data_IF_930221857781
#
_entry.id   IF_930221857781
#
_cell.length_a   1.000
_cell.length_b   1.000
_cell.length_c   1.000
_cell.angle_alpha   90.00
_cell.angle_beta   90.00
_cell.angle_gamma   90.00
#
_symmetry.space_group_name_H-M   'P 1'
#
loop_
_entity.id
_entity.type
_entity.pdbx_description
1 polymer ?
#
# COMPACT_ATOMS: atom_id res chain seq x y z
N UNK A 1 24.37 6.93 14.13
CA UNK A 1 22.83 7.08 14.43
C UNK A 1 22.69 8.39 13.17
N UNK A 2 21.83 8.40 12.06
CA UNK A 2 21.13 9.24 11.19
C UNK A 2 20.54 10.46 11.93
N UNK A 3 20.31 11.25 11.35
CA UNK A 3 19.48 12.47 11.58
C UNK A 3 18.28 11.94 11.43
N UNK A 4 17.03 11.98 12.26
CA UNK A 4 16.08 11.59 11.87
C UNK A 4 15.36 12.30 10.49
N UNK A 5 14.61 11.60 10.09
CA UNK A 5 13.56 12.44 8.91
C UNK A 5 12.48 13.35 9.66
N UNK A 6 12.02 14.45 8.97
CA UNK A 6 11.80 15.74 9.49
C UNK A 6 10.27 15.23 9.62
N UNK A 7 9.89 14.18 8.54
CA UNK A 7 8.32 14.25 8.49
C UNK A 7 7.83 13.38 10.15
N UNK A 8 8.15 12.78 10.62
CA UNK A 8 8.18 12.27 11.49
C UNK A 8 8.02 13.04 12.85
N UNK A 9 8.84 14.27 13.04
CA UNK A 9 9.34 14.94 13.62
C UNK A 9 8.12 16.35 13.73
N UNK A 10 7.78 16.66 12.50
CA UNK A 10 6.32 17.24 12.47
C UNK A 10 5.61 16.71 12.40
N UNK A 11 5.28 15.50 12.58
CA UNK A 11 3.66 14.37 12.39
C UNK A 11 3.85 14.57 14.52
N UNK A 12 5.24 14.48 15.16
CA UNK A 12 4.82 14.38 16.39
C UNK A 12 4.61 16.08 17.11
N UNK A 13 4.53 16.74 15.99
CA UNK A 13 4.18 18.86 16.61
C UNK A 13 3.12 19.30 16.87
N UNK A 14 2.10 18.48 15.68
CA UNK A 14 0.70 18.76 15.59
C UNK A 14 0.33 19.45 16.76
N UNK A 15 -0.59 20.03 16.41
CA UNK A 15 -0.82 21.03 15.47
C UNK A 15 0.86 22.08 15.15
N UNK A 16 1.39 22.29 14.29
CA UNK A 16 2.61 23.12 14.01
C UNK A 16 2.16 24.62 14.78
N UNK A 17 3.19 25.37 15.04
CA UNK A 17 3.70 27.01 14.89
C UNK A 17 4.73 26.75 14.25
N UNK A 18 5.29 27.77 14.54
CA UNK A 18 6.71 28.44 13.72
C UNK A 18 7.82 27.93 15.14
N UNK A 19 7.90 28.02 15.91
CA UNK A 19 8.60 27.84 17.24
C UNK A 19 8.79 26.10 16.69
N UNK A 20 7.78 25.44 16.88
CA UNK A 20 7.77 23.96 16.90
C UNK A 20 8.36 23.47 15.06
N UNK A 21 8.04 24.04 14.03
CA UNK A 21 8.61 23.64 12.93
C UNK A 21 10.35 23.91 13.01
N UNK A 22 10.62 25.24 13.83
CA UNK A 22 11.94 24.95 13.92
C UNK A 22 12.35 24.42 14.79
N UNK A 23 12.49 24.15 15.67
CA UNK A 23 12.67 22.73 16.44
C UNK A 23 12.20 21.72 15.67
N UNK A 24 11.88 21.05 14.89
CA UNK A 24 11.67 20.06 14.05
C UNK A 24 13.02 20.14 12.64
N UNK A 25 13.40 21.31 12.53
CA UNK A 25 13.64 21.40 11.43
C UNK A 25 15.20 21.49 12.19
N UNK A 26 15.66 21.97 13.06
CA UNK A 26 16.75 21.59 14.05
C UNK A 26 17.18 20.43 14.19
N UNK A 27 16.36 19.78 14.74
CA UNK A 27 16.41 18.19 15.06
C UNK A 27 16.40 17.33 13.38
N UNK A 28 15.99 17.70 12.71
CA UNK A 28 16.43 17.01 11.58
C UNK A 28 17.82 17.40 10.88
N UNK A 29 18.07 19.01 11.03
CA UNK A 29 19.50 19.50 10.79
C UNK A 29 19.29 19.84 9.47
N UNK A 30 18.23 20.46 9.14
CA UNK A 30 17.64 21.30 7.54
C UNK A 30 17.78 22.16 8.07
N UNK A 31 17.86 23.18 7.10
CA UNK A 31 17.42 24.60 6.98
C UNK A 31 15.92 24.64 7.39
N UNK A 32 15.73 25.98 7.99
CA UNK A 32 14.10 26.56 8.39
C UNK A 32 13.69 26.48 7.17
N UNK A 33 13.80 26.82 6.02
CA UNK A 33 13.39 27.85 4.84
C UNK A 33 13.17 26.07 4.23
N UNK A 34 13.69 24.93 4.35
CA UNK A 34 13.42 23.68 3.71
C UNK A 34 12.19 22.96 4.59
N UNK A 35 12.05 23.04 5.84
CA UNK A 35 10.85 23.04 6.50
C UNK A 35 9.78 23.09 6.21
N UNK A 36 10.00 24.87 5.99
CA UNK A 36 8.43 25.55 5.54
C UNK A 36 8.14 24.83 3.77
N UNK A 37 9.48 24.44 3.42
CA UNK A 37 8.92 24.28 2.04
C UNK A 37 8.21 22.81 2.13
N UNK A 38 8.29 21.88 2.89
CA UNK A 38 7.86 20.52 3.30
C UNK A 38 6.11 20.87 3.56
N UNK A 39 5.93 21.46 4.96
CA UNK A 39 4.81 21.68 5.65
C UNK A 39 3.81 22.76 4.62
N UNK A 40 4.65 23.32 3.66
CA UNK A 40 3.39 23.57 2.57
C UNK A 40 2.88 22.91 1.36
N UNK A 41 4.09 21.88 0.97
CA UNK A 41 3.83 20.88 -0.13
C UNK A 41 3.05 19.74 0.49
N UNK A 42 3.19 19.37 1.58
CA UNK A 42 2.09 18.11 2.36
C UNK A 42 0.83 18.58 2.46
N UNK A 43 -0.33 18.11 2.17
CA UNK A 43 -1.54 18.98 2.87
C UNK A 43 -2.04 18.53 4.18
N UNK A 44 -1.55 17.50 4.77
CA UNK A 44 -1.94 17.36 6.09
C UNK A 44 -1.32 18.82 7.05
N UNK A 45 0.02 18.87 6.83
CA UNK A 45 0.64 20.11 7.62
C UNK A 45 -0.14 21.51 7.31
N UNK A 46 -0.88 21.54 6.84
CA UNK A 46 -1.65 22.96 6.19
C UNK A 46 -3.07 23.22 6.82
N UNK A 47 -3.52 22.13 8.09
CA UNK A 47 -4.78 22.08 8.20
C UNK A 47 -5.81 21.14 6.82
N UNK A 48 -6.42 20.22 8.12
CA UNK A 48 -7.71 19.31 7.07
C UNK A 48 -8.63 20.30 7.01
N UNK A 49 -9.53 19.81 5.97
CA UNK A 49 -10.59 20.21 5.16
C UNK A 49 -11.90 20.44 6.38
N UNK A 50 -12.95 20.67 6.47
CA UNK A 50 -13.84 20.57 7.57
C UNK A 50 -15.47 20.71 6.98
N UNK A 51 -16.30 19.72 7.10
CA UNK A 51 -17.52 19.85 7.12
C UNK A 51 -17.80 18.06 6.19
N UNK A 52 -18.58 18.18 5.74
CA UNK A 52 -19.13 16.65 4.45
C UNK A 52 -18.22 17.08 3.39
N UNK A 53 -17.26 16.08 2.87
CA UNK A 53 -16.80 16.38 1.55
C UNK A 53 -16.90 15.44 1.04
N UNK A 54 -17.45 15.41 -0.51
CA UNK A 54 -17.45 14.19 -1.33
C UNK A 54 -16.07 13.41 -1.80
N UNK A 55 -16.20 12.35 -1.53
CA UNK A 55 -14.85 11.51 -2.50
C UNK A 55 -15.45 11.84 -3.85
N UNK A 56 -14.17 12.30 -4.46
CA UNK A 56 -14.28 12.77 -5.83
C UNK A 56 -13.53 11.62 -6.56
N UNK A 57 -13.95 10.70 -6.88
CA UNK A 57 -13.64 9.34 -7.47
C UNK A 57 -14.51 8.89 -8.75
N UNK A 58 -13.89 8.64 -9.61
CA UNK A 58 -14.37 8.33 -11.23
C UNK A 58 -15.56 7.13 -11.18
N UNK A 59 -16.57 6.58 -10.02
CA UNK A 59 -17.51 6.36 -10.07
C UNK A 59 -18.41 7.10 -9.40
N UNK A 60 -18.41 8.15 -8.67
CA UNK A 60 -18.72 9.00 -8.09
C UNK A 60 -18.95 9.93 -9.60
N UNK A 61 -18.28 10.04 -10.20
CA UNK A 61 -18.31 11.28 -11.60
C UNK A 61 -18.89 10.57 -12.43
N UNK A 62 -19.18 9.02 -12.66
CA UNK A 62 -19.97 8.62 -13.34
C UNK A 62 -21.48 8.28 -12.55
N UNK A 63 -21.55 8.70 -11.41
CA UNK A 63 -23.02 8.67 -10.99
C UNK A 63 -23.75 9.87 -10.50
N UNK A 64 -23.64 10.59 -11.46
CA UNK A 64 -24.77 11.81 -11.42
C UNK A 64 -24.03 12.70 -10.60
N UNK A 65 -22.80 12.89 -10.42
CA UNK A 65 -21.82 13.82 -9.70
C UNK A 65 -21.91 14.90 -9.08
N UNK A 66 -22.92 16.03 -10.28
CA UNK A 66 -23.44 17.07 -9.23
C UNK A 66 -24.57 17.04 -8.90
N UNK A 67 -25.27 16.52 -8.56
CA UNK A 67 -26.11 16.02 -7.60
C UNK A 67 -25.70 15.87 -6.26
N UNK A 68 -24.70 14.66 -6.37
CA UNK A 68 -23.99 14.12 -5.16
C UNK A 68 -23.58 15.68 -4.59
N UNK A 69 -22.88 16.06 -5.45
CA UNK A 69 -21.73 17.50 -4.87
C UNK A 69 -22.67 18.49 -3.95
N UNK A 70 -23.72 18.59 -4.52
CA UNK A 70 -24.84 19.57 -3.90
C UNK A 70 -25.03 19.25 -2.02
N UNK A 71 -24.92 17.87 -1.96
CA UNK A 71 -24.94 17.45 -0.67
C UNK A 71 -23.72 17.83 0.17
N UNK A 72 -22.78 18.22 -0.76
CA UNK A 72 -21.52 18.28 -0.06
C UNK A 72 -21.09 19.51 0.35
N UNK A 73 -19.66 19.96 1.45
CA UNK A 73 -19.69 21.31 1.30
C UNK A 73 -18.27 21.54 0.57
N UNK A 74 -17.77 20.34 -0.16
CA UNK A 74 -16.23 20.20 -0.44
C UNK A 74 -16.30 19.02 -1.15
N UNK A 75 -14.71 18.43 -1.65
CA UNK A 75 -15.03 17.55 -2.58
C UNK A 75 -13.36 16.81 -1.20
N UNK A 76 -12.89 15.80 -1.63
CA UNK A 76 -12.42 15.13 -0.87
C UNK A 76 -11.13 14.17 -2.43
N UNK A 77 -9.58 13.81 -2.69
CA UNK A 77 -9.39 12.99 -3.18
C UNK A 77 -9.52 11.29 -2.92
N UNK A 78 -9.23 10.89 -4.19
CA UNK A 78 -9.60 9.44 -3.55
C UNK A 78 -9.51 8.43 -2.93
N UNK A 79 -9.52 7.47 -1.98
CA UNK A 79 -8.85 6.99 -0.92
C UNK A 79 -9.21 5.27 -0.71
N UNK A 80 -9.60 4.69 -2.32
CA UNK A 80 -9.86 3.51 -2.09
C UNK A 80 -11.23 2.72 -1.79
N UNK A 81 -11.89 3.83 -2.12
CA UNK A 81 -13.49 3.74 -1.55
C UNK A 81 -14.36 3.96 -2.17
N UNK A 82 -13.69 2.87 -3.92
CA UNK A 82 -14.24 3.14 -4.58
C UNK A 82 -15.67 2.52 -5.02
N UNK A 83 -15.30 1.22 -4.28
CA UNK A 83 -16.49 0.22 -4.80
C UNK A 83 -17.82 0.42 -3.53
N UNK A 84 -17.51 1.61 -2.60
CA UNK A 84 -18.60 1.94 -1.95
C UNK A 84 -19.20 3.34 -2.26
N UNK A 85 -18.79 3.85 -3.72
CA UNK A 85 -19.21 4.86 -4.14
C UNK A 85 -20.59 5.00 -4.61
N UNK A 86 -21.33 6.15 -4.57
CA UNK A 86 -20.45 7.42 -3.59
C UNK A 86 -20.38 7.34 -2.32
N UNK A 87 -18.96 7.86 -1.68
CA UNK A 87 -18.79 7.68 -0.53
C UNK A 87 -18.36 9.18 0.09
N UNK A 88 -19.06 9.47 1.01
CA UNK A 88 -18.59 10.83 1.98
C UNK A 88 -17.70 10.64 3.03
N UNK A 89 -16.95 11.60 3.36
CA UNK A 89 -16.47 11.94 4.61
C UNK A 89 -16.52 13.25 5.23
N UNK A 90 -16.57 13.31 6.99
CA UNK A 90 -16.99 14.04 7.46
C UNK A 90 -15.54 13.96 8.22
N UNK A 91 -15.54 15.97 8.40
CA UNK A 91 -13.90 16.50 9.23
C UNK A 91 -14.45 17.38 9.70
N UNK A 92 -14.18 17.21 11.19
CA UNK A 92 -14.21 17.93 12.24
C UNK A 92 -13.23 18.24 13.07
N UNK A 93 -13.53 19.57 13.81
CA UNK A 93 -12.32 19.66 15.06
C UNK A 93 -12.12 18.02 15.91
N UNK A 94 -12.74 17.50 15.89
CA UNK A 94 -12.86 16.08 16.72
C UNK A 94 -12.06 15.43 16.35
N UNK A 95 -12.11 15.17 14.87
CA UNK A 95 -11.66 14.33 14.01
C UNK A 95 -11.64 13.98 12.68
N UNK A 96 -11.71 12.49 11.67
CA UNK A 96 -12.23 12.31 10.42
C UNK A 96 -12.80 11.16 10.50
N UNK A 97 -13.91 10.97 10.25
CA UNK A 97 -14.79 10.00 9.56
C UNK A 97 -15.27 9.96 8.08
N UNK A 98 -15.58 7.96 8.15
CA UNK A 98 -15.92 7.98 6.86
C UNK A 98 -17.49 7.75 7.22
N UNK A 99 -18.46 8.33 5.92
CA UNK A 99 -19.97 8.37 6.34
C UNK A 99 -20.45 7.22 5.72
N UNK A 100 -20.48 5.97 6.65
CA UNK A 100 -20.84 4.55 6.35
C UNK A 100 -22.46 4.04 6.84
N UNK A 101 -23.28 3.36 6.14
CA UNK A 101 -24.71 2.85 6.73
C UNK A 101 -25.25 3.82 7.44
N UNK A 102 -25.36 5.34 7.38
CA UNK A 102 -26.11 6.29 8.15
C UNK A 102 -25.08 6.61 9.14
N UNK A 103 -23.94 5.99 9.46
CA UNK A 103 -22.75 6.30 11.02
C UNK A 103 -21.78 7.19 10.12
N UNK A 104 -21.28 7.50 11.11
CA UNK A 104 -19.82 8.26 11.36
C UNK A 104 -18.63 7.42 11.71
N UNK A 105 -17.99 6.79 11.16
CA UNK A 105 -17.04 5.42 11.51
C UNK A 105 -15.66 5.96 11.51
N UNK A 106 -15.15 6.69 12.48
CA UNK A 106 -13.32 6.98 12.45
C UNK A 106 -12.76 6.29 11.67
N UNK A 107 -11.84 7.04 10.83
CA UNK A 107 -10.77 6.67 10.17
C UNK A 107 -10.13 5.52 10.67
N UNK A 108 -9.54 5.91 11.98
CA UNK A 108 -8.70 4.74 12.81
C UNK A 108 -9.88 3.52 12.72
N UNK A 109 -10.61 3.53 12.73
CA UNK A 109 -11.52 2.15 12.75
C UNK A 109 -12.30 1.76 11.71
N UNK A 110 -12.56 2.57 10.55
CA UNK A 110 -12.63 2.40 9.48
C UNK A 110 -11.52 1.44 8.07
N UNK A 111 -12.65 -0.31 8.32
CA UNK A 111 -11.82 -0.87 7.47
C UNK A 111 -12.71 -1.16 6.07
N UNK A 112 -12.21 -1.29 5.20
CA UNK A 112 -13.19 -2.16 3.72
C UNK A 112 -14.06 -2.64 4.41
N UNK A 113 -15.63 -2.80 4.18
CA UNK A 113 -16.19 -3.56 4.62
C UNK A 113 -16.90 -4.92 4.04
N UNK A 114 -15.78 -5.09 2.76
CA UNK A 114 -16.24 -6.42 2.10
C UNK A 114 -14.82 -7.69 2.58
N UNK A 115 -15.61 -8.61 2.20
CA UNK A 115 -14.55 -9.60 2.37
C UNK A 115 -13.90 -9.64 1.05
N UNK A 116 -12.61 -10.54 0.87
CA UNK A 116 -12.44 -10.96 -0.35
C UNK A 116 -13.38 -11.50 -1.12
N UNK A 117 -13.61 -10.71 -2.23
CA UNK A 117 -15.04 -10.72 -3.16
C UNK A 117 -14.63 -12.30 -3.56
N UNK A 118 -15.25 -13.11 -3.79
CA UNK A 118 -15.27 -14.39 -4.65
C UNK A 118 -14.77 -15.13 -4.74
N UNK A 119 -13.07 -15.02 -4.54
CA UNK A 119 -12.25 -15.72 -4.64
C UNK A 119 -12.35 -17.60 -4.05
N UNK A 120 -12.46 -18.45 -4.54
CA UNK A 120 -12.11 -20.11 -4.32
C UNK A 120 -11.09 -20.58 -3.21
N UNK A 121 -9.74 -19.53 -3.54
CA UNK A 121 -8.36 -20.68 -3.46
C UNK A 121 -7.32 -19.95 -2.62
N UNK A 122 -6.77 -19.35 -2.63
CA UNK A 122 -5.26 -18.09 -2.50
C UNK A 122 -5.29 -17.63 -1.25
N UNK A 123 -6.18 -16.38 -1.08
CA UNK A 123 -6.34 -15.70 -0.01
C UNK A 123 -7.67 -16.19 0.99
N UNK A 124 -7.22 -16.25 2.19
CA UNK A 124 -8.78 -16.86 3.04
C UNK A 124 -10.15 -16.08 2.43
N UNK A 125 -11.14 -15.86 2.70
CA UNK A 125 -12.17 -15.14 2.57
C UNK A 125 -12.68 -14.39 3.81
N UNK A 126 -12.28 -14.62 4.84
CA UNK A 126 -12.33 -13.84 5.86
C UNK A 126 -11.33 -13.17 6.16
N UNK A 127 -11.73 -11.88 6.80
CA UNK A 127 -10.06 -11.07 7.36
C UNK A 127 -9.37 -11.72 8.51
N UNK A 128 -8.09 -11.96 8.33
CA UNK A 128 -6.74 -12.35 8.94
C UNK A 128 -5.86 -11.49 10.06
N UNK A 129 -6.56 -11.23 10.82
CA UNK A 129 -6.01 -9.95 11.52
C UNK A 129 -5.02 -10.35 12.86
N UNK A 130 -5.32 -11.90 13.05
CA UNK A 130 -4.74 -11.65 14.35
C UNK A 130 -2.69 -12.51 13.82
N UNK A 131 -1.84 -12.57 14.37
CA UNK A 131 -0.93 -13.76 14.54
C UNK A 131 -1.57 -15.38 14.86
N UNK A 132 -2.62 -15.62 15.61
CA UNK A 132 -2.88 -17.17 15.89
C UNK A 132 -3.66 -17.43 14.42
N UNK A 133 -4.79 -16.18 14.13
CA UNK A 133 -5.41 -16.80 12.88
C UNK A 133 -4.57 -17.49 11.48
N UNK A 134 -3.36 -16.20 11.77
CA UNK A 134 -2.34 -16.01 10.34
C UNK A 134 -1.53 -17.93 10.15
N UNK A 135 -1.19 -17.84 11.63
CA UNK A 135 -0.36 -19.09 11.76
C UNK A 135 -1.36 -20.68 12.08
N UNK A 136 -2.20 -20.27 12.22
CA UNK A 136 -3.49 -21.59 12.14
C UNK A 136 -4.00 -21.74 10.62
N UNK A 137 -3.55 -21.07 9.74
CA UNK A 137 -3.57 -21.08 8.16
C UNK A 137 -2.46 -21.31 7.30
N UNK A 138 -1.40 -21.86 8.15
CA UNK A 138 -0.52 -21.95 7.80
C UNK A 138 0.91 -21.10 6.88
N UNK A 139 0.54 -19.26 7.81
CA UNK A 139 1.33 -18.84 7.85
C UNK A 139 2.56 -18.55 8.52
N UNK A 140 3.68 -17.74 8.52
CA UNK A 140 5.15 -18.07 9.25
C UNK A 140 5.84 -18.89 8.79
N UNK A 141 5.30 -20.02 8.28
CA UNK A 141 6.35 -21.18 8.27
C UNK A 141 7.69 -21.15 7.25
N UNK A 142 7.55 -19.94 6.40
CA UNK A 142 8.92 -19.83 5.89
C UNK A 142 9.47 -18.40 6.45
N UNK A 143 9.54 -17.99 7.67
CA UNK A 143 9.92 -17.32 8.61
C UNK A 143 10.84 -17.92 9.66
N UNK A 144 9.91 -19.02 10.08
CA UNK A 144 10.37 -20.40 10.88
C UNK A 144 11.63 -20.76 10.40
N UNK A 145 11.56 -21.52 9.34
CA UNK A 145 11.96 -21.71 7.93
C UNK A 145 13.41 -21.30 8.28
N UNK A 146 13.47 -20.03 8.16
CA UNK A 146 14.75 -18.77 7.91
C UNK A 146 15.43 -18.87 9.45
N UNK A 147 14.68 -19.32 10.60
CA UNK A 147 15.18 -18.76 11.63
C UNK A 147 15.66 -20.31 12.09
N UNK A 148 15.43 -21.66 11.68
CA UNK A 148 15.86 -22.95 11.83
C UNK A 148 16.97 -23.07 10.84
N UNK A 149 17.31 -21.91 10.33
CA UNK A 149 18.57 -22.21 8.68
C UNK A 149 18.44 -23.07 7.73
N UNK A 150 17.05 -23.53 7.44
CA UNK A 150 16.39 -23.85 6.40
C UNK A 150 16.27 -23.31 4.76
N UNK A 151 15.87 -21.79 5.24
CA UNK A 151 15.99 -21.05 3.94
C UNK A 151 17.05 -20.01 3.97
N UNK A 152 17.69 -20.55 2.26
CA UNK A 152 18.86 -19.35 2.30
C UNK A 152 18.26 -18.14 1.74
N UNK A 153 18.65 -16.66 1.23
CA UNK A 153 18.29 -15.59 0.44
C UNK A 153 18.19 -16.09 -1.23
N UNK A 154 19.24 -16.99 -1.57
CA UNK A 154 19.30 -17.36 -2.49
C UNK A 154 18.37 -18.45 -3.59
N UNK A 155 18.07 -19.03 -2.36
CA UNK A 155 16.86 -20.13 -2.43
C UNK A 155 15.63 -19.64 -2.80
N UNK A 156 15.22 -18.36 -1.90
CA UNK A 156 14.35 -17.32 -2.00
C UNK A 156 14.13 -16.91 -3.48
N UNK A 157 15.51 -16.14 -4.03
CA UNK A 157 15.75 -15.54 -5.41
C UNK A 157 15.22 -16.33 -6.73
N UNK A 158 15.52 -17.43 -5.96
CA UNK A 158 15.49 -18.71 -7.00
C UNK A 158 13.88 -18.90 -7.19
N UNK A 159 12.91 -19.18 -6.14
CA UNK A 159 11.68 -19.77 -5.77
C UNK A 159 10.88 -18.40 -6.63
N UNK A 160 11.56 -17.27 -6.49
CA UNK A 160 10.81 -16.26 -6.98
C UNK A 160 10.77 -16.06 -8.52
N UNK A 161 12.01 -16.76 -9.01
CA UNK A 161 12.59 -16.28 -10.08
C UNK A 161 11.42 -17.64 -10.99
N UNK A 162 11.49 -19.02 -10.60
CA UNK A 162 11.36 -19.79 -11.04
C UNK A 162 9.71 -19.68 -11.06
N UNK A 163 9.27 -18.80 -10.25
CA UNK A 163 7.37 -18.28 -10.13
C UNK A 163 7.26 -17.17 -11.16
N UNK A 164 7.91 -16.50 -11.54
CA UNK A 164 8.16 -15.68 -12.61
C UNK A 164 7.39 -14.69 -12.46
N UNK A 165 7.29 -13.96 -10.65
CA UNK A 165 6.73 -13.12 -10.17
C UNK A 165 7.20 -11.55 -10.71
N UNK A 166 6.30 -11.09 -11.24
CA UNK A 166 6.10 -9.38 -11.42
C UNK A 166 5.95 -8.53 -10.59
N UNK A 167 6.41 -7.20 -10.25
CA UNK A 167 6.01 -6.66 -9.76
C UNK A 167 4.77 -5.98 -9.61
N UNK A 168 3.44 -6.38 -8.67
CA UNK A 168 2.24 -5.21 -8.64
C UNK A 168 1.77 -4.10 -8.51
N UNK A 169 2.57 -3.39 -8.74
CA UNK A 169 2.20 -1.82 -8.69
C UNK A 169 2.80 -1.30 -9.66
N UNK A 170 2.24 -1.94 -10.93
CA UNK A 170 2.16 -0.99 -12.62
C UNK A 170 3.02 -1.22 -13.34
N UNK A 171 4.98 -1.58 -13.13
CA UNK A 171 5.65 -1.04 -13.44
C UNK A 171 6.21 -2.55 -14.12
N UNK A 172 5.25 -4.11 -13.39
CA UNK A 172 5.27 -5.38 -13.99
C UNK A 172 7.29 -5.75 -14.06
N UNK A 173 7.95 -5.27 -13.51
CA UNK A 173 9.65 -5.53 -13.43
C UNK A 173 9.92 -7.00 -12.30
N UNK A 174 10.54 -7.47 -13.27
CA UNK A 174 10.97 -8.89 -12.50
C UNK A 174 11.13 -8.67 -11.14
N UNK A 175 10.23 -9.33 -10.04
CA UNK A 175 11.18 -9.14 -8.72
C UNK A 175 12.49 -9.90 -8.41
N UNK A 176 12.58 -10.99 -8.72
CA UNK A 176 14.10 -11.54 -8.61
C UNK A 176 15.37 -10.94 -8.95
N UNK A 177 15.22 -10.18 -10.43
CA UNK A 177 15.98 -8.88 -10.96
C UNK A 177 16.39 -7.90 -9.52
N UNK A 178 15.03 -7.22 -9.03
CA UNK A 178 15.58 -5.83 -8.03
C UNK A 178 15.60 -6.79 -6.78
N UNK A 179 15.29 -8.20 -6.22
CA UNK A 179 15.95 -8.40 -5.16
C UNK A 179 17.56 -8.71 -5.27
N UNK A 180 17.84 -9.54 -6.37
CA UNK A 180 19.24 -9.60 -6.39
C UNK A 180 20.08 -8.13 -6.52
N UNK A 181 19.81 -7.30 -7.22
CA UNK A 181 20.49 -5.90 -7.23
C UNK A 181 20.94 -5.23 -5.89
N UNK A 182 19.74 -5.54 -5.36
CA UNK A 182 20.04 -4.34 -3.88
C UNK A 182 20.83 -5.58 -3.10
N UNK A 183 20.69 -6.80 -2.90
CA UNK A 183 21.46 -7.95 -2.48
C UNK A 183 23.03 -7.62 -3.14
N UNK A 184 22.97 -7.24 -4.24
CA UNK A 184 24.65 -7.17 -4.73
C UNK A 184 25.22 -5.88 -3.87
N UNK A 185 24.55 -4.78 -3.56
CA UNK A 185 24.86 -3.29 -3.21
C UNK A 185 25.48 -3.50 -1.72
N UNK A 186 25.98 -2.54 -1.27
CA UNK A 186 27.10 -2.15 -0.32
C UNK A 186 25.93 -1.96 0.58
N UNK A 187 26.02 -2.41 2.11
CA UNK A 187 25.70 -2.23 2.96
C UNK A 187 25.91 -0.85 4.05
N UNK A 188 25.17 -0.21 4.41
CA UNK A 188 23.31 -0.75 4.59
C UNK A 188 22.89 -0.52 3.47
N UNK A 189 21.70 -1.45 3.65
CA UNK A 189 20.38 -1.63 2.58
C UNK A 189 18.91 -1.44 3.14
N UNK A 190 18.34 -1.17 2.31
CA UNK A 190 17.21 -0.88 2.81
C UNK A 190 15.57 -1.54 2.45
N UNK A 191 15.06 -2.14 2.95
CA UNK A 191 13.01 -2.41 2.34
C UNK A 191 12.54 -1.24 2.58
N UNK A 192 11.50 -0.79 1.94
CA UNK A 192 10.56 0.00 2.02
C UNK A 192 9.44 -0.84 0.92
N UNK A 193 8.16 -1.16 2.00
CA UNK A 193 7.01 -1.71 1.48
C UNK A 193 6.33 -0.28 1.10
N UNK A 194 6.08 -0.17 -0.22
CA UNK A 194 5.68 1.10 -0.90
C UNK A 194 3.56 0.70 -0.56
N UNK A 195 3.12 1.16 -0.05
CA UNK A 195 1.73 1.28 0.82
C UNK A 195 0.91 2.58 0.29
N UNK A 196 1.27 3.60 -0.30
CA UNK A 196 0.90 5.05 -0.60
C UNK A 196 -0.05 4.44 -1.77
N UNK A 197 -1.52 3.37 -1.31
CA UNK A 197 -2.10 3.19 -2.18
C UNK A 197 -2.64 4.51 -3.01
N UNK A 198 -2.63 5.33 -4.18
CA UNK A 198 -3.10 6.61 -4.57
C UNK A 198 -3.81 6.41 -6.18
N UNK A 199 -4.04 5.32 -6.63
CA UNK A 199 -4.20 5.25 -7.84
C UNK A 199 -5.56 5.70 -7.77
N UNK A 200 -6.25 6.15 -8.09
CA UNK A 200 -8.18 5.99 -8.29
C UNK A 200 -8.48 4.81 -8.81
N UNK A 201 -9.85 4.03 -7.90
CA UNK A 201 -10.34 2.87 -8.18
C UNK A 201 -9.33 1.64 -7.72
N UNK A 202 -8.55 1.90 -7.33
CA UNK A 202 -7.21 1.26 -6.70
C UNK A 202 -7.65 0.73 -4.94
N UNK A 203 -8.09 -0.42 -4.55
CA UNK A 203 -8.18 -0.79 -2.92
C UNK A 203 -7.51 -2.17 -2.86
N UNK A 204 -6.25 -2.69 -3.47
CA UNK A 204 -6.40 -4.09 -3.10
C UNK A 204 -5.37 -4.11 -1.91
N UNK A 205 -3.99 -3.30 -1.87
CA UNK A 205 -3.24 -2.98 -1.06
C UNK A 205 -3.32 -1.89 0.35
N UNK A 206 -4.77 -1.63 0.26
CA UNK A 206 -5.48 -1.41 1.97
C UNK A 206 -6.01 -2.41 2.54
N UNK A 207 -7.00 -2.35 1.45
CA UNK A 207 -7.14 -4.43 1.84
C UNK A 207 -6.31 -5.30 2.60
N UNK A 208 -5.06 -5.82 1.73
CA UNK A 208 -4.24 -6.52 2.29
C UNK A 208 -3.77 -6.14 3.71
N UNK A 209 -3.72 -4.68 3.98
CA UNK A 209 -3.02 -4.32 5.14
C UNK A 209 -4.15 -4.05 6.09
N UNK A 210 -5.16 -3.84 5.84
CA UNK A 210 -6.60 -3.78 6.84
C UNK A 210 -6.86 -5.19 7.17
N UNK A 211 -7.02 -6.46 6.47
CA UNK A 211 -7.44 -7.79 6.40
C UNK A 211 -6.41 -8.82 6.60
N UNK A 212 -5.22 -8.56 6.09
CA UNK A 212 -4.10 -9.93 5.96
C UNK A 212 -3.02 -9.09 6.19
N UNK A 213 -2.50 -8.41 7.09
CA UNK A 213 -1.37 -7.84 7.56
C UNK A 213 -0.23 -8.33 7.72
N UNK A 214 -0.45 -10.07 8.55
CA UNK A 214 0.85 -10.79 9.00
C UNK A 214 0.97 -11.47 7.12
N UNK A 215 0.37 -11.32 6.67
CA UNK A 215 0.91 -12.03 5.28
C UNK A 215 2.00 -11.07 4.61
N UNK A 216 1.53 -9.61 4.24
CA UNK A 216 2.26 -8.43 4.45
C UNK A 216 3.76 -8.62 5.08
N UNK A 217 3.32 -8.20 6.29
CA UNK A 217 4.94 -8.12 7.41
C UNK A 217 5.43 -9.36 6.83
N UNK A 218 4.99 -11.02 6.79
CA UNK A 218 5.94 -11.76 6.33
C UNK A 218 6.59 -11.36 5.24
N UNK A 219 6.19 -10.81 4.19
CA UNK A 219 6.58 -10.88 2.74
C UNK A 219 7.49 -10.40 3.04
N UNK A 220 7.69 -9.15 3.60
CA UNK A 220 8.04 -7.77 4.26
C UNK A 220 9.57 -8.19 4.29
N UNK A 221 9.46 -8.94 5.55
CA UNK A 221 10.62 -9.71 6.65
C UNK A 221 11.41 -10.78 5.66
N UNK A 222 10.72 -11.52 4.90
CA UNK A 222 11.83 -12.22 3.83
C UNK A 222 12.26 -11.66 2.99
N UNK A 223 11.73 -10.64 2.49
CA UNK A 223 12.72 -9.70 1.39
C UNK A 223 13.60 -9.11 2.64
N UNK A 224 13.32 -8.17 3.32
CA UNK A 224 14.49 -7.51 3.54
C UNK A 224 15.74 -8.50 4.37
N UNK A 225 15.52 -9.56 5.36
CA UNK A 225 16.38 -10.27 5.32
C UNK A 225 17.17 -10.72 4.32
N UNK A 226 16.67 -11.03 3.00
CA UNK A 226 16.89 -11.99 2.08
C UNK A 226 18.07 -10.61 1.41
N UNK A 227 17.71 -9.79 0.83
CA UNK A 227 18.48 -8.48 0.95
C UNK A 227 19.32 -8.04 1.65
N UNK A 228 19.21 -8.86 2.82
CA UNK A 228 20.28 -8.30 3.83
C UNK A 228 20.11 -6.58 4.58
N UNK A 229 19.03 -6.25 4.66
CA UNK A 229 18.74 -4.73 5.21
C UNK A 229 19.13 -4.48 6.32
N UNK A 230 19.58 -3.53 6.64
CA UNK A 230 19.35 -2.88 8.32
C UNK A 230 18.32 -2.72 8.88
N UNK A 231 17.23 -2.39 7.52
CA UNK A 231 15.79 -1.55 8.42
C UNK A 231 14.95 -2.31 6.93
N UNK A 232 14.06 -2.35 7.25
CA UNK A 232 12.53 -2.12 6.62
C UNK A 232 11.15 -1.10 7.23
N UNK A 233 10.47 -0.31 6.00
CA UNK A 233 10.02 0.44 6.29
C UNK A 233 8.00 0.42 5.43
N UNK A 234 7.40 0.24 5.94
CA UNK A 234 6.00 0.54 5.52
C UNK A 234 5.55 1.51 5.25
N UNK A 235 5.69 2.48 4.08
CA UNK A 235 4.98 3.63 3.54
C UNK A 235 3.95 3.66 3.22
N UNK A 236 2.90 3.90 4.63
CA UNK A 236 1.69 3.93 4.79
C UNK A 236 1.35 5.11 3.87
N UNK A 237 0.02 5.01 3.32
CA UNK A 237 -1.00 6.49 3.23
C UNK A 237 -1.45 6.88 4.33
N UNK A 238 -1.21 8.04 4.76
CA UNK A 238 -2.08 8.74 6.04
C UNK A 238 -3.14 8.56 6.57
N UNK A 239 -3.86 8.60 5.40
CA UNK A 239 -5.16 8.40 5.79
C UNK A 239 -5.72 7.31 5.83
N UNK A 240 -5.09 5.86 5.70
CA UNK A 240 -5.19 4.72 6.12
C UNK A 240 -4.81 4.45 7.70
N UNK A 241 -5.79 5.00 8.50
CA UNK A 241 -5.20 5.21 10.18
C UNK A 241 -5.66 3.65 10.74
N UNK A 242 -6.47 3.01 10.44
CA UNK A 242 -7.21 1.79 10.36
C UNK A 242 -6.20 0.55 9.88
N UNK A 243 -5.75 0.58 8.72
CA UNK A 243 -4.28 0.08 8.55
C UNK A 243 -3.10 0.45 9.53
N UNK A 244 -2.51 1.58 9.64
CA UNK A 244 -1.29 1.96 9.92
C UNK A 244 -1.27 1.06 11.60
N UNK A 245 -2.91 1.15 12.42
CA UNK A 245 -2.80 0.93 13.67
C UNK A 245 -2.67 -0.87 13.55
N UNK A 246 -3.29 -0.80 12.51
CA UNK A 246 -3.68 -2.50 12.85
C UNK A 246 -2.14 -3.07 12.44
N UNK A 247 -1.36 -2.43 11.57
CA UNK A 247 0.13 -2.74 11.00
C UNK A 247 0.95 -2.77 12.51
N UNK A 248 1.04 -1.66 13.23
CA UNK A 248 1.49 -1.16 14.41
C UNK A 248 1.62 -2.49 15.69
N UNK A 249 -0.07 -3.11 15.91
CA UNK A 249 -0.15 -3.74 16.72
C UNK A 249 0.51 -4.77 15.83
N UNK A 250 0.38 -5.86 14.82
CA UNK A 250 1.04 -6.57 14.37
C UNK A 250 2.06 -6.52 14.25
N UNK A 251 3.33 -5.36 14.08
CA UNK A 251 4.72 -5.63 14.46
C UNK A 251 5.06 -6.17 15.65
N UNK A 252 4.32 -5.58 16.67
CA UNK A 252 4.12 -5.87 18.18
C UNK A 252 4.13 -7.34 18.66
N UNK A 253 3.08 -8.07 18.19
CA UNK A 253 2.91 -9.63 18.30
C UNK A 253 3.82 -10.64 17.46
N UNK A 254 4.34 -9.97 16.41
CA UNK A 254 5.93 -10.48 15.51
C UNK A 254 7.34 -10.25 16.82
N UNK A 255 7.16 -9.15 17.00
CA UNK A 255 8.68 -8.72 18.07
C UNK A 255 8.39 -9.26 18.72
N UNK A 256 7.13 -9.20 19.85
CA UNK A 256 6.67 -10.32 21.07
C UNK A 256 7.00 -12.11 21.15
N UNK A 257 6.92 -12.27 19.99
CA UNK A 257 7.02 -13.59 19.53
C UNK A 257 8.78 -14.36 19.20
N UNK A 258 9.16 -13.09 19.05
CA UNK A 258 10.77 -13.25 18.47
C UNK A 258 10.89 -13.46 16.97
N UNK A 259 9.80 -13.57 16.04
CA UNK A 259 9.45 -13.45 14.46
C UNK A 259 10.08 -12.89 13.75
N UNK A 260 10.93 -11.29 14.00
CA UNK A 260 11.42 -10.43 13.12
C UNK A 260 12.87 -10.75 12.98
N UNK A 261 13.09 -10.60 12.06
CA UNK A 261 14.65 -10.82 11.70
C UNK A 261 15.49 -9.29 11.48
N UNK A 262 14.34 -8.61 11.13
CA UNK A 262 15.09 -6.77 10.76
C UNK A 262 14.15 -6.10 11.12
N UNK A 263 14.02 -5.22 11.78
CA UNK A 263 13.69 -3.87 11.97
C UNK A 263 13.00 -3.54 11.05
N UNK A 264 11.37 -3.48 11.79
CA UNK A 264 10.35 -3.37 10.95
C UNK A 264 9.71 -1.92 11.83
N UNK A 265 8.98 -0.76 10.61
CA UNK A 265 8.18 -0.23 11.44
C UNK A 265 7.48 0.88 10.07
N UNK A 266 6.38 1.46 10.58
CA UNK A 266 5.23 2.16 10.11
C UNK A 266 5.72 3.23 10.21
N UNK A 267 6.06 3.97 8.29
CA UNK A 267 6.31 5.81 8.20
C UNK A 267 5.08 6.05 7.36
N UNK A 268 4.18 6.98 8.09
CA UNK A 268 3.30 7.82 7.76
C UNK A 268 3.67 8.28 6.52
N UNK A 269 3.25 8.21 5.33
CA UNK A 269 3.54 9.24 4.11
C UNK A 269 2.94 10.53 4.01
N UNK A 270 3.00 10.90 3.06
CA UNK A 270 2.49 12.55 3.11
C UNK A 270 1.22 12.81 2.52
N UNK A 271 0.70 11.59 2.00
CA UNK A 271 -0.94 11.79 1.59
C UNK A 271 -1.25 12.45 0.47
N UNK A 272 -0.31 12.26 -0.85
CA UNK A 272 -0.39 12.89 -2.14
C UNK A 272 -0.19 11.67 -3.26
N UNK A 273 -0.50 11.63 -4.12
CA UNK A 273 -1.06 11.10 -5.03
C UNK A 273 1.17 10.20 -5.63
N UNK A 274 1.40 11.69 -5.63
CA UNK A 274 3.02 11.45 -6.14
C UNK A 274 4.39 10.62 -5.16
N UNK A 275 3.16 10.62 -3.65
CA UNK A 275 4.14 9.87 -2.85
C UNK A 275 4.48 8.11 -3.36
N UNK A 276 3.31 7.82 -3.91
CA UNK A 276 3.62 6.40 -4.31
C UNK A 276 4.22 6.16 -5.88
N UNK A 277 5.15 7.36 -6.16
CA UNK A 277 5.80 7.26 -6.90
C UNK A 277 7.66 6.87 -6.48
N UNK A 278 8.38 5.44 -6.88
CA UNK A 278 9.39 4.88 -5.91
C UNK A 278 10.47 6.10 -5.14
N UNK A 279 10.56 7.06 -6.74
CA UNK A 279 11.81 7.93 -6.09
C UNK A 279 11.04 9.20 -5.27
N UNK A 280 9.69 9.77 -5.67
CA UNK A 280 9.50 10.61 -4.67
C UNK A 280 9.41 10.62 -3.55
N UNK A 281 8.59 8.86 -3.26
CA UNK A 281 8.76 8.41 -2.03
C UNK A 281 9.68 8.15 -0.82
N UNK A 282 11.02 8.38 -1.54
CA UNK A 282 12.21 8.02 -0.89
C UNK A 282 12.75 9.41 -0.38
N UNK A 283 12.27 10.77 -1.43
CA UNK A 283 12.33 12.49 -0.72
C UNK A 283 11.64 12.55 -0.03
N UNK A 284 10.10 11.78 0.20
CA UNK A 284 9.76 11.79 1.25
C UNK A 284 9.87 11.82 2.55
N UNK A 285 10.34 10.25 2.43
CA UNK A 285 11.00 10.05 3.84
C UNK A 285 12.17 10.56 4.30
N UNK A 286 13.32 10.68 3.05
CA UNK A 286 14.14 11.59 3.64
C UNK A 286 14.04 13.16 4.43
N UNK A 287 12.30 13.04 4.41
CA UNK A 287 12.30 14.98 4.83
C UNK A 287 12.19 15.93 3.90
N UNK A 288 12.00 15.31 2.47
CA UNK A 288 11.95 16.40 1.67
C UNK A 288 10.69 16.45 0.86
N UNK A 289 10.15 17.07 -0.16
CA UNK A 289 8.93 17.69 -1.33
C UNK A 289 9.28 15.84 -1.60
N UNK A 290 8.06 15.53 -2.02
CA UNK A 290 8.25 14.52 -2.73
C UNK A 290 8.44 14.42 -4.47
N UNK A 291 9.10 15.15 -4.69
CA UNK A 291 9.81 15.34 -6.15
C UNK A 291 10.53 14.10 -6.32
N UNK A 292 10.18 13.58 -7.88
CA UNK A 292 10.65 12.67 -8.31
C UNK A 292 12.05 12.71 -8.69
N UNK A 293 12.97 11.86 -8.70
CA UNK A 293 14.49 11.78 -8.19
C UNK A 293 14.80 11.34 -10.05
N UNK A 294 16.05 12.30 -10.54
CA UNK A 294 16.33 11.90 -12.17
C UNK A 294 17.54 10.35 -12.02
N UNK A 295 16.88 9.43 -12.96
CA UNK A 295 17.52 8.33 -12.83
C UNK A 295 18.72 8.82 -14.75
N UNK A 296 19.32 7.64 -14.28
CA UNK A 296 20.46 7.05 -13.33
C UNK A 296 20.75 8.16 -11.98
N UNK A 297 21.33 7.58 -10.65
CA UNK A 297 21.09 6.24 -10.43
C UNK A 297 19.80 5.90 -10.17
N UNK A 298 19.92 4.49 -10.37
CA UNK A 298 18.61 4.06 -9.32
C UNK A 298 18.67 3.77 -8.51
N UNK A 299 17.42 3.68 -7.81
CA UNK A 299 16.91 3.18 -6.17
C UNK A 299 18.11 2.09 -5.75
N UNK A 300 17.88 0.91 -6.81
CA UNK A 300 18.57 -0.57 -5.96
C UNK A 300 20.42 -0.02 -6.03
N UNK A 301 20.58 1.08 -6.52
CA UNK A 301 22.55 1.37 -6.72
C UNK A 301 22.13 2.35 -5.45
N UNK A 302 21.33 3.91 -5.68
CA UNK A 302 21.38 5.14 -4.60
C UNK A 302 19.76 5.12 -4.31
N UNK A 303 19.50 4.51 -3.13
CA UNK A 303 17.81 4.51 -2.71
C UNK A 303 17.89 6.07 -1.57
N UNK A 304 17.45 5.24 -0.41
CA UNK A 304 17.10 6.07 0.98
C UNK A 304 18.26 6.02 1.16
N UNK A 305 18.62 7.33 1.89
CA UNK A 305 19.53 8.29 2.29
C UNK A 305 21.28 7.61 1.47
N UNK A 306 20.52 7.54 0.14
CA UNK A 306 22.14 6.98 -1.07
C UNK A 306 22.05 6.07 -0.44
N UNK A 307 21.37 4.77 -0.09
CA UNK A 307 21.95 3.23 0.17
C UNK A 307 20.80 2.74 -1.38
N UNK A 308 21.56 1.70 -1.24
CA UNK A 308 20.32 0.19 -2.47
C UNK A 308 19.44 0.46 -1.14
N UNK A 309 18.40 0.38 -2.15
CA UNK A 309 17.27 0.28 -1.42
C UNK A 309 15.81 -0.52 -2.39
N UNK A 310 15.40 -1.56 -1.55
CA UNK A 310 14.27 -2.22 -2.44
C UNK A 310 12.84 -1.82 -1.95
N UNK A 311 12.90 -0.99 -2.97
CA UNK A 311 10.97 -0.55 -3.06
C UNK A 311 10.26 -1.36 -3.65
N UNK A 312 8.95 -2.08 -3.04
CA UNK A 312 7.99 -2.71 -3.30
C UNK A 312 7.12 -3.03 -2.83
N UNK A 313 6.08 -3.02 -3.96
CA UNK A 313 4.26 -3.50 -3.87
C UNK A 313 3.85 -4.33 -2.55
N UNK A 314 2.87 -3.53 -1.64
CA UNK A 314 2.22 -4.65 -0.95
C UNK A 314 2.30 -5.88 -1.62
N UNK A 315 1.54 -6.04 -2.49
CA UNK A 315 1.08 -7.45 -3.09
C UNK A 315 2.21 -7.86 -3.50
N UNK A 316 3.25 -7.53 -4.27
CA UNK A 316 4.07 -8.26 -4.62
C UNK A 316 4.82 -8.61 -3.07
N UNK A 317 4.90 -7.85 -2.49
CA UNK A 317 5.49 -8.68 -1.28
C UNK A 317 4.79 -9.99 -0.61
N UNK A 318 3.30 -10.11 -0.47
CA UNK A 318 2.26 -10.62 -0.21
C UNK A 318 2.72 -12.21 -0.35
N UNK A 319 2.91 -12.11 -1.99
CA UNK A 319 2.98 -13.72 -2.63
C UNK A 319 4.52 -14.31 -1.81
N UNK A 320 5.37 -13.56 -1.91
CA UNK A 320 6.56 -13.59 -1.18
C UNK A 320 6.26 -15.60 -0.22
N UNK A 321 5.70 -15.42 0.70
CA UNK A 321 5.73 -16.56 2.13
C UNK A 321 4.90 -17.59 0.64
N UNK A 322 3.08 -17.05 -0.07
CA UNK A 322 2.47 -17.71 -0.43
C UNK A 322 3.84 -18.83 -2.18
N UNK A 323 4.17 -18.06 -2.33
CA UNK A 323 5.64 -18.90 -3.66
C UNK A 323 6.43 -20.32 -2.68
N UNK A 324 6.59 -19.86 -1.27
CA UNK A 324 7.20 -20.38 -0.61
C UNK A 324 6.85 -21.92 -0.51
N UNK A 325 5.39 -21.40 -0.02
CA UNK A 325 4.37 -22.54 0.43
C UNK A 325 3.75 -23.17 -0.43
N UNK A 326 3.37 -22.65 -1.64
CA UNK A 326 2.73 -23.83 -2.77
C UNK A 326 3.46 -24.31 -3.55
N UNK A 327 5.40 -23.92 -3.29
CA UNK A 327 5.81 -23.99 -4.14
C UNK A 327 5.95 -23.48 -5.82
N UNK A 328 6.98 -22.90 -6.28
CA UNK A 328 6.84 -21.70 -7.50
C UNK A 328 6.07 -22.19 -8.63
N UNK A 329 6.18 -23.68 -8.81
CA UNK A 329 6.19 -23.63 -10.20
C UNK A 329 4.35 -23.98 -10.11
N UNK A 330 3.61 -24.63 -8.73
CA UNK A 330 2.22 -24.50 -8.60
C UNK A 330 1.48 -22.97 -8.02
N UNK A 331 2.31 -22.22 -7.76
CA UNK A 331 1.83 -20.96 -7.87
C UNK A 331 1.89 -20.32 -9.23
N UNK A 332 2.82 -20.60 -9.91
CA UNK A 332 2.85 -20.15 -11.25
C UNK A 332 1.98 -20.64 -12.13
N UNK A 333 1.49 -21.55 -11.92
CA UNK A 333 0.45 -22.41 -12.57
C UNK A 333 -1.16 -21.77 -12.82
N UNK A 334 -1.26 -20.94 -11.00
CA UNK A 334 -2.08 -20.07 -10.64
C UNK A 334 -2.25 -18.77 -11.10
N UNK A 335 -0.49 -18.17 -10.95
CA UNK A 335 -0.45 -16.50 -11.06
C UNK A 335 -1.33 -15.56 -10.22
N UNK A 336 -1.90 -15.49 -8.98
CA UNK A 336 -3.10 -14.80 -8.62
C UNK A 336 -2.73 -13.14 -8.82
N UNK A 337 -3.84 -12.68 -8.92
CA UNK A 337 -3.78 -11.28 -9.15
C UNK A 337 -4.78 -10.64 -8.58
N UNK A 338 -4.74 -9.99 -7.82
CA UNK A 338 -6.27 -8.76 -6.90
C UNK A 338 -6.68 -7.49 -7.54
N UNK A 339 -7.85 -7.53 -8.47
CA UNK A 339 -8.37 -7.05 -8.87
C UNK A 339 -9.66 -5.87 -8.44
N UNK A 340 -9.21 -5.07 -8.03
CA UNK A 340 -10.06 -3.71 -7.24
C UNK A 340 -11.21 -4.01 -8.70
N UNK A 341 -12.91 -4.46 -8.36
CA UNK A 341 -13.77 -4.04 -9.24
C UNK A 341 -14.66 -3.11 -8.64
N UNK A 342 -14.99 -2.19 -9.45
CA UNK A 342 -15.99 -1.10 -8.90
C UNK A 342 -16.46 -0.58 -10.29
N UNK A 343 -17.62 0.51 -9.92
CA UNK A 343 -18.79 1.07 -10.46
C UNK A 343 -19.92 0.04 -11.12
N UNK A 344 -20.72 -0.13 -12.25
CA UNK A 344 -21.85 -0.55 -12.65
C UNK A 344 -21.80 -1.73 -12.91
N UNK A 345 -21.50 -2.89 -11.69
CA UNK A 345 -21.66 -4.03 -10.99
C UNK A 345 -22.42 -4.44 -9.56
N UNK A 346 -22.96 -5.53 -9.86
CA UNK A 346 -23.31 -5.54 -8.62
C UNK A 346 -22.86 -5.82 -7.15
N UNK A 347 -21.84 -6.57 -7.59
CA UNK A 347 -21.22 -6.77 -6.01
C UNK A 347 -19.36 -6.23 -6.07
N UNK A 348 -19.49 -4.59 -6.47
CA UNK A 348 -18.19 -4.50 -6.26
C UNK A 348 -16.96 -4.56 -4.83
N UNK A 349 -15.84 -4.91 -5.03
CA UNK A 349 -14.88 -5.20 -4.27
C UNK A 349 -14.01 -5.91 -4.90
N UNK A 350 -13.00 -6.88 -4.06
CA UNK A 350 -11.71 -7.23 -3.92
C UNK A 350 -12.05 -8.63 -4.96
N UNK A 351 -11.70 -8.98 -6.31
CA UNK A 351 -11.38 -10.15 -7.01
C UNK A 351 -9.93 -10.86 -6.81
N UNK A 352 -9.87 -12.33 -6.44
CA UNK A 352 -8.46 -12.65 -6.84
C UNK A 352 -8.88 -13.66 -8.05
N UNK A 353 -7.93 -13.42 -8.85
CA UNK A 353 -8.12 -14.03 -10.47
C UNK A 353 -6.78 -14.23 -10.81
N UNK A 354 -6.60 -15.08 -11.69
CA UNK A 354 -5.57 -15.54 -12.53
C UNK A 354 -5.60 -14.31 -13.29
N UNK A 355 -3.83 -14.37 -13.44
CA UNK A 355 -3.43 -13.09 -14.48
C UNK A 355 -3.62 -13.70 -15.88
N UNK A 356 -4.02 -13.15 -16.88
CA UNK A 356 -5.12 -13.45 -18.24
C UNK A 356 -6.22 -13.49 -17.99
N UNK A 357 -6.95 -13.50 -17.17
CA UNK A 357 -8.76 -13.84 -16.74
C UNK A 357 -8.90 -12.64 -17.69
N UNK A 358 -10.12 -13.04 -18.89
CA UNK A 358 -10.92 -11.77 -19.57
C UNK A 358 -11.37 -11.16 -18.83
N UNK A 359 -11.38 -9.26 -19.13
CA UNK A 359 -12.25 -8.66 -18.78
C UNK A 359 -13.98 -8.91 -18.26
N UNK A 360 -14.19 -9.58 -19.41
CA UNK A 360 -15.81 -9.98 -19.29
C UNK A 360 -15.97 -10.93 -18.19
N UNK A 361 -14.97 -11.96 -18.32
CA UNK A 361 -15.13 -12.75 -17.59
C UNK A 361 -14.87 -12.14 -16.01
N UNK A 362 -14.13 -11.38 -15.32
CA UNK A 362 -14.07 -10.45 -14.18
C UNK A 362 -15.22 -9.89 -13.80
N UNK A 363 -15.82 -8.50 -14.97
CA UNK A 363 -17.16 -8.08 -14.83
C UNK A 363 -18.11 -9.22 -14.52
N UNK A 364 -18.48 -10.42 -15.35
CA UNK A 364 -19.48 -11.26 -15.05
C UNK A 364 -18.97 -11.91 -13.35
N UNK A 365 -18.08 -12.13 -12.50
CA UNK A 365 -18.12 -12.66 -11.41
C UNK A 365 -18.61 -11.81 -10.23
N UNK A 366 -18.46 -10.42 -11.07
CA UNK A 366 -19.14 -8.84 -9.84
C UNK A 366 -20.54 -9.20 -10.58
N UNK A 367 -21.24 -9.83 -11.11
CA UNK A 367 -22.49 -9.23 -11.54
C UNK A 367 -22.77 -8.32 -12.62
N UNK A 368 -22.05 -7.59 -13.41
CA UNK A 368 -21.68 -6.99 -14.67
C UNK A 368 -22.15 -7.71 -15.62
N UNK A 369 -22.54 -7.15 -15.89
CA UNK A 369 -23.43 -7.40 -18.02
C UNK A 369 -22.53 -6.65 -18.92
N UNK A 370 -21.46 -7.02 -19.60
CA UNK A 370 -20.12 -6.64 -20.16
C UNK A 370 -20.65 -5.80 -21.24
N UNK A 371 -21.89 -6.45 -21.82
CA UNK A 371 -22.21 -6.31 -23.22
C UNK A 371 -23.26 -4.64 -22.88
N UNK A 372 -23.50 -3.93 -21.89
CA UNK A 372 -24.37 -3.25 -21.62
C UNK A 372 -23.22 -2.29 -20.93
N UNK A 373 -22.22 -2.06 -20.28
CA UNK A 373 -21.21 -1.56 -20.50
C UNK A 373 -20.88 -0.26 -21.42
N UNK A 374 -20.26 0.79 -21.22
CA UNK A 374 -20.15 1.91 -22.07
C UNK A 374 -18.35 1.55 -21.97
N UNK A 375 -17.82 1.39 -21.37
CA UNK A 375 -16.53 1.47 -21.06
C UNK A 375 -15.93 0.64 -19.78
N UNK A 376 -14.73 0.16 -19.61
CA UNK A 376 -14.13 -0.06 -18.88
C UNK A 376 -12.66 0.70 -18.21
N UNK A 377 -12.27 1.14 -17.27
CA UNK A 377 -11.31 1.88 -17.24
C UNK A 377 -9.95 0.80 -16.37
N UNK A 378 -9.02 0.53 -17.55
CA UNK A 378 -8.08 -0.70 -16.87
C UNK A 378 -6.75 0.11 -16.44
N UNK A 379 -6.06 0.05 -14.94
CA UNK A 379 -4.99 0.24 -14.93
C UNK A 379 -5.56 1.34 -13.79
N UNK A 380 -6.40 2.17 -13.40
CA UNK A 380 -6.73 3.17 -12.64
C UNK A 380 -6.95 4.76 -13.57
N UNK A 381 -6.67 5.78 -12.98
CA UNK A 381 -6.95 6.85 -13.68
C UNK A 381 -5.58 7.00 -14.86
N UNK A 382 -4.77 6.65 -14.38
CA UNK A 382 -3.33 6.78 -15.63
C UNK A 382 -3.79 5.87 -16.40
N UNK A 383 -4.86 4.61 -16.56
CA UNK A 383 -5.23 3.78 -17.20
C UNK A 383 -5.28 4.22 -18.46
N UNK A 384 -6.29 2.70 -19.46
CA UNK A 384 -6.71 3.14 -20.33
C UNK A 384 -8.53 2.27 -20.78
N UNK A 385 -9.04 2.97 -21.30
CA UNK A 385 -10.53 3.08 -21.80
C UNK A 385 -10.41 1.87 -22.63
N UNK A 386 -11.31 0.64 -22.24
CA UNK A 386 -11.60 -0.39 -23.65
C UNK A 386 -12.81 -1.08 -23.34
N UNK A 387 -13.01 -1.47 -24.26
CA UNK A 387 -14.40 -1.80 -24.84
C UNK A 387 -14.26 -3.60 -25.18
N UNK A 388 -12.59 -4.08 -24.80
CA UNK A 388 -12.56 -5.15 -25.68
C UNK A 388 -12.64 -6.10 -24.03
N UNK A 389 -13.60 -6.91 -24.43
CA UNK A 389 -13.50 -7.87 -23.21
C UNK A 389 -13.08 -9.25 -22.86
N UNK A 390 -12.33 -9.54 -23.89
CA UNK A 390 -11.55 -10.77 -24.18
C UNK A 390 -9.96 -10.35 -23.57
N UNK A 391 -9.60 -8.97 -23.69
CA UNK A 391 -8.39 -8.76 -23.07
C UNK A 391 -8.20 -8.88 -21.42
#
# INVERSE_FOLDING_TARGET
MGKPSLLPLLDERLPLTEEKVAEAARLAGVPLAQAWGVVRYYPRYRGLPQGRLLVDDPVARARGFALLREKADGTYPPLGLEALAPSYLRFTPEGRFVEWEGRLVPFAEFRLPFALGHGERLLPPEPVETLAQYRALGGLEALEALQKGHLTPEALFQAVEEAGLLGRGGAAFPTHLKLRAVARGEPPRYLVVNADESEPGNFKDRFLLEHHPFLVLEGALLAAWAIGAERAYLYVREEFEAAIRGLEKAIGELEEAGLVPVPLEVFRSGGLYICGEETALLESMEGRRAEPRLKPPFPVERGLWGRPTLVQNVETLANLPLILREGPAAWRAREPKLFSLSGDVERPGLYELPLGTPIGEALRRAGGEPEALQAVLLGGAAGVFTRDWAF
#
